data_IF_266707954394
#
_entry.id   IF_266707954394
#
_cell.length_a   1.000
_cell.length_b   1.000
_cell.length_c   1.000
_cell.angle_alpha   90.00
_cell.angle_beta   90.00
_cell.angle_gamma   90.00
#
_symmetry.space_group_name_H-M   'P 1'
#
loop_
_entity.id
_entity.type
_entity.pdbx_description
1 polymer ?
#
# COMPACT_ATOMS: atom_id res chain seq x y z
N UNK A 1 16.85 -11.91 28.60
CA UNK A 1 16.28 -10.52 27.58
C UNK A 1 17.91 -11.45 26.98
N UNK A 2 17.70 -11.12 25.57
CA UNK A 2 18.93 -11.54 24.23
C UNK A 2 19.58 -10.06 24.37
N UNK A 3 21.01 -10.22 24.55
CA UNK A 3 21.84 -8.93 24.13
C UNK A 3 21.31 -7.71 22.96
N UNK A 4 21.30 -6.25 23.58
CA UNK A 4 21.44 -5.59 22.39
C UNK A 4 22.90 -5.46 21.92
N UNK A 5 22.94 -6.37 20.83
CA UNK A 5 24.51 -6.55 20.13
C UNK A 5 24.42 -5.14 19.31
N UNK A 6 25.51 -3.88 19.10
CA UNK A 6 25.38 -2.46 18.70
C UNK A 6 24.66 -2.92 17.25
N UNK A 7 23.68 -1.90 17.07
CA UNK A 7 23.39 -1.75 15.43
C UNK A 7 25.08 -1.53 14.68
N UNK A 8 25.40 -2.80 13.61
CA UNK A 8 26.48 -2.57 13.36
C UNK A 8 25.75 -1.50 12.11
N UNK A 9 26.56 -0.62 11.17
CA UNK A 9 26.32 0.51 10.58
C UNK A 9 26.08 -0.34 9.12
N UNK A 10 25.37 0.50 8.31
CA UNK A 10 25.09 0.79 6.89
C UNK A 10 26.69 0.23 6.33
N UNK A 11 27.07 1.10 6.98
CA UNK A 11 28.58 1.57 5.69
C UNK A 11 29.34 -0.27 5.57
N UNK A 12 29.31 -1.32 6.30
CA UNK A 12 29.96 -2.87 6.13
C UNK A 12 28.97 -3.18 5.37
N UNK A 13 27.98 -3.02 5.03
CA UNK A 13 26.52 -3.42 3.66
C UNK A 13 27.53 -3.46 2.67
N UNK A 14 27.43 -1.93 2.30
CA UNK A 14 27.64 -1.91 0.52
C UNK A 14 29.32 -2.65 0.08
N UNK A 15 30.47 -2.41 1.25
CA UNK A 15 31.24 -2.61 1.04
C UNK A 15 31.45 -4.52 0.62
N UNK A 16 30.67 -5.45 1.19
CA UNK A 16 30.47 -6.79 0.99
C UNK A 16 29.86 -6.98 -0.27
N UNK A 17 28.82 -6.16 -0.91
CA UNK A 17 27.91 -7.00 -2.14
C UNK A 17 28.78 -6.83 -3.37
N UNK A 18 28.76 -8.44 -3.44
CA UNK A 18 29.21 -8.72 -5.22
C UNK A 18 29.32 -8.11 -6.02
N UNK A 19 30.20 -7.84 -7.02
CA UNK A 19 30.14 -6.91 -8.43
C UNK A 19 28.95 -7.57 -9.05
N UNK A 20 28.24 -8.92 -8.99
CA UNK A 20 26.54 -8.70 -9.54
C UNK A 20 25.60 -7.90 -8.67
N UNK A 21 25.91 -8.13 -7.25
CA UNK A 21 24.97 -7.10 -6.83
C UNK A 21 25.12 -5.79 -6.84
N UNK A 22 26.46 -5.32 -6.91
CA UNK A 22 26.91 -4.16 -7.37
C UNK A 22 25.80 -3.54 -8.56
N UNK A 23 25.99 -4.30 -9.63
CA UNK A 23 25.15 -4.11 -11.23
C UNK A 23 23.68 -4.19 -10.36
N UNK A 24 23.22 -4.98 -9.86
CA UNK A 24 21.88 -4.81 -9.82
C UNK A 24 21.41 -3.78 -8.73
N UNK A 25 22.20 -3.23 -7.49
CA UNK A 25 22.37 -2.12 -7.42
C UNK A 25 22.15 -0.80 -7.42
N UNK A 26 23.26 -1.06 -9.04
CA UNK A 26 22.90 0.33 -9.84
C UNK A 26 22.29 0.36 -10.95
N UNK A 27 21.91 -0.66 -11.59
CA UNK A 27 20.58 -1.26 -12.35
C UNK A 27 19.59 -0.86 -11.91
N UNK A 28 19.05 -0.87 -10.97
CA UNK A 28 18.02 -1.04 -9.71
C UNK A 28 17.52 0.82 -9.81
N UNK A 29 18.59 1.01 -9.23
CA UNK A 29 18.61 2.62 -9.17
C UNK A 29 18.26 3.24 -10.50
N UNK A 30 19.06 2.74 -11.56
CA UNK A 30 19.01 3.88 -13.02
C UNK A 30 17.32 3.02 -13.19
N UNK A 31 16.66 2.10 -12.83
CA UNK A 31 15.51 1.60 -13.67
C UNK A 31 14.37 2.41 -12.79
N UNK A 32 14.24 2.90 -11.52
CA UNK A 32 13.95 3.50 -10.40
C UNK A 32 13.66 4.96 -11.23
N UNK A 33 15.08 5.42 -11.45
CA UNK A 33 15.12 6.78 -11.87
C UNK A 33 14.60 7.13 -13.05
N UNK A 34 14.81 6.68 -14.56
CA UNK A 34 14.17 6.16 -15.39
C UNK A 34 12.45 6.03 -15.40
N UNK A 35 12.14 5.15 -14.73
CA UNK A 35 11.03 4.86 -13.93
C UNK A 35 10.09 6.76 -13.38
N UNK A 36 10.68 7.06 -12.82
CA UNK A 36 10.34 8.49 -12.40
C UNK A 36 10.27 8.82 -13.55
N UNK A 37 11.36 9.72 -14.37
CA UNK A 37 11.20 10.54 -15.15
C UNK A 37 10.56 10.46 -16.82
N UNK A 38 10.43 9.19 -16.82
CA UNK A 38 9.64 8.95 -17.52
C UNK A 38 8.03 9.49 -17.15
N UNK A 39 7.77 9.44 -16.12
CA UNK A 39 6.63 9.07 -15.41
C UNK A 39 6.16 11.37 -14.84
N UNK A 40 7.55 11.85 -14.89
CA UNK A 40 8.00 13.50 -15.36
C UNK A 40 7.56 13.98 -17.08
N UNK A 41 7.95 13.14 -17.69
CA UNK A 41 7.75 13.54 -19.00
C UNK A 41 6.33 12.99 -19.41
N UNK A 42 5.77 12.65 -19.11
CA UNK A 42 4.72 11.69 -19.65
C UNK A 42 3.22 12.35 -18.61
N UNK A 43 3.64 13.27 -17.71
CA UNK A 43 3.03 14.01 -16.60
C UNK A 43 2.54 15.04 -17.84
N UNK A 44 1.08 15.03 -17.97
CA UNK A 44 0.50 16.34 -19.04
C UNK A 44 0.71 17.71 -18.26
N UNK A 45 1.30 18.11 -18.43
CA UNK A 45 1.25 19.85 -18.25
C UNK A 45 -0.33 19.90 -17.36
N UNK A 46 -0.22 20.08 -15.83
CA UNK A 46 -1.22 20.30 -15.05
C UNK A 46 -1.86 21.78 -15.07
N UNK A 47 -2.36 22.09 -16.72
CA UNK A 47 -2.38 23.64 -16.86
C UNK A 47 -3.15 23.96 -18.19
N UNK A 48 -3.67 23.04 -18.96
CA UNK A 48 -4.35 23.28 -20.44
C UNK A 48 -5.13 22.44 -20.69
N UNK A 49 -5.65 21.83 -20.07
CA UNK A 49 -7.42 21.87 -20.44
C UNK A 49 -8.37 22.64 -20.31
N UNK A 50 -8.30 23.52 -20.73
CA UNK A 50 -9.17 24.79 -20.92
C UNK A 50 -10.54 24.08 -21.38
N UNK A 51 -11.23 23.36 -20.61
CA UNK A 51 -12.64 23.38 -20.20
C UNK A 51 -12.95 25.25 -20.10
N UNK A 52 -13.67 25.86 -21.03
CA UNK A 52 -13.91 26.70 -21.02
C UNK A 52 -15.63 26.06 -20.51
N UNK A 53 -15.96 26.26 -19.51
CA UNK A 53 -16.83 25.88 -18.45
C UNK A 53 -18.38 27.52 -18.91
N UNK A 54 -19.08 27.50 -18.88
CA UNK A 54 -19.62 28.71 -18.89
C UNK A 54 -20.88 28.43 -17.69
N UNK A 55 -21.73 29.38 -17.38
CA UNK A 55 -22.64 29.14 -16.61
C UNK A 55 -24.14 28.72 -17.11
N UNK A 56 -23.85 29.15 -18.62
CA UNK A 56 -25.25 28.27 -19.52
C UNK A 56 -25.35 26.53 -19.05
N UNK A 57 -24.39 26.27 -18.56
CA UNK A 57 -24.28 24.83 -18.75
C UNK A 57 -24.63 23.98 -17.45
N UNK A 58 -25.10 23.05 -17.58
CA UNK A 58 -25.91 22.71 -16.18
C UNK A 58 -24.78 21.25 -15.44
N UNK A 59 -24.97 21.37 -13.89
CA UNK A 59 -24.18 20.10 -13.11
C UNK A 59 -23.93 19.00 -13.78
N UNK A 60 -25.23 18.38 -14.78
CA UNK A 60 -25.10 17.35 -15.73
C UNK A 60 -23.61 17.35 -16.66
N UNK A 61 -23.59 18.22 -16.96
CA UNK A 61 -22.53 18.39 -18.32
C UNK A 61 -21.06 18.64 -17.60
N UNK A 62 -21.09 19.45 -16.58
CA UNK A 62 -19.64 19.92 -16.25
C UNK A 62 -19.10 19.03 -15.56
N UNK A 63 -19.83 18.23 -14.51
CA UNK A 63 -19.62 17.09 -13.35
C UNK A 63 -18.75 16.09 -13.91
N UNK A 64 -18.82 15.84 -15.02
CA UNK A 64 -18.66 14.13 -16.05
C UNK A 64 -17.00 14.74 -16.31
N UNK A 65 -17.34 16.01 -16.76
CA UNK A 65 -15.94 16.88 -17.51
C UNK A 65 -14.83 16.87 -17.00
N UNK A 66 -15.07 17.16 -14.78
CA UNK A 66 -13.82 17.45 -14.29
C UNK A 66 -13.73 16.00 -13.63
N UNK A 67 -13.87 14.70 -13.74
CA UNK A 67 -14.41 13.86 -13.08
C UNK A 67 -14.73 13.42 -11.72
N UNK A 68 -16.17 14.51 -11.76
CA UNK A 68 -16.80 14.21 -10.37
C UNK A 68 -18.08 13.93 -10.63
N UNK A 69 -18.64 13.95 -9.52
CA UNK A 69 -19.96 13.49 -9.28
C UNK A 69 -21.04 14.93 -9.47
N UNK A 70 -22.15 14.84 -10.14
CA UNK A 70 -23.13 16.04 -10.32
C UNK A 70 -23.40 16.29 -8.41
N UNK A 71 -23.07 15.20 -7.42
CA UNK A 71 -23.20 15.62 -5.95
C UNK A 71 -21.86 16.36 -5.25
N UNK A 72 -21.15 15.82 -5.64
CA UNK A 72 -19.85 16.72 -5.41
C UNK A 72 -19.94 18.48 -5.93
N UNK A 73 -19.86 17.88 -7.15
CA UNK A 73 -19.90 19.21 -7.97
C UNK A 73 -20.92 20.57 -7.12
N UNK A 74 -22.03 19.84 -6.93
CA UNK A 74 -22.90 20.67 -6.40
C UNK A 74 -22.98 21.19 -4.52
N UNK A 75 -22.28 20.66 -4.09
CA UNK A 75 -21.26 20.56 -2.15
C UNK A 75 -20.31 21.44 -2.87
N UNK A 76 -19.39 21.93 -3.82
CA UNK A 76 -18.10 23.05 -4.15
C UNK A 76 -18.87 24.14 -4.11
N UNK A 77 -20.06 24.33 -5.18
CA UNK A 77 -21.19 25.30 -5.56
C UNK A 77 -21.88 25.74 -4.32
N UNK A 78 -21.78 25.04 -3.10
CA UNK A 78 -23.03 25.32 -1.86
C UNK A 78 -24.23 25.25 -1.82
N UNK A 79 -24.79 24.20 -2.72
CA UNK A 79 -25.54 23.91 -3.23
C UNK A 79 -26.28 22.75 -2.84
N UNK A 80 -27.70 22.68 -2.22
CA UNK A 80 -28.24 21.28 -2.10
C UNK A 80 -27.81 19.81 -2.74
N UNK A 81 -27.59 19.16 -2.44
CA UNK A 81 -27.44 17.90 -3.00
C UNK A 81 -28.64 17.10 -3.63
N UNK A 82 -29.57 17.57 -3.41
CA UNK A 82 -30.52 17.32 -4.46
C UNK A 82 -30.95 18.45 -5.53
N UNK A 83 -30.40 19.11 -5.46
CA UNK A 83 -30.55 20.30 -6.58
C UNK A 83 -30.92 19.91 -8.52
N UNK A 84 -31.63 20.28 -8.64
CA UNK A 84 -31.91 19.62 -10.46
C UNK A 84 -30.44 20.02 -11.22
N UNK A 85 -30.23 18.77 -11.85
CA UNK A 85 -28.57 18.69 -12.19
C UNK A 85 -28.79 18.88 -13.83
N UNK A 86 -29.42 19.36 -14.29
CA UNK A 86 -30.55 19.28 -15.28
C UNK A 86 -30.09 21.16 -15.91
N UNK A 87 -30.42 22.08 -14.77
CA UNK A 87 -30.84 23.25 -14.82
C UNK A 87 -29.43 23.89 -14.90
N UNK A 88 -29.20 25.04 -15.92
CA UNK A 88 -28.20 25.53 -16.21
C UNK A 88 -27.72 26.33 -14.46
N UNK A 89 -26.65 26.72 -14.53
CA UNK A 89 -25.78 26.98 -13.13
C UNK A 89 -26.18 27.99 -12.63
N UNK A 90 -26.46 29.54 -13.99
CA UNK A 90 -27.20 30.46 -13.54
C UNK A 90 -28.12 30.44 -12.99
N UNK A 91 -28.85 29.34 -13.20
CA UNK A 91 -30.56 29.64 -12.75
C UNK A 91 -30.31 28.76 -11.15
N UNK A 92 -29.53 28.43 -10.93
CA UNK A 92 -28.92 27.55 -9.66
C UNK A 92 -28.09 29.19 -8.84
N UNK A 93 -27.93 30.33 -9.01
CA UNK A 93 -27.12 31.32 -8.24
C UNK A 93 -25.89 30.89 -8.82
N UNK A 94 -25.24 30.51 -9.29
CA UNK A 94 -23.66 30.23 -9.59
C UNK A 94 -23.32 31.42 -10.41
N UNK A 95 -22.03 32.09 -10.02
CA UNK A 95 -21.73 33.30 -10.79
C UNK A 95 -20.25 32.62 -11.65
N UNK A 96 -20.03 33.01 -12.68
CA UNK A 96 -18.88 32.60 -13.62
C UNK A 96 -17.59 32.11 -12.87
N UNK A 97 -17.24 33.57 -12.15
CA UNK A 97 -15.93 33.47 -10.89
C UNK A 97 -16.19 32.05 -10.01
N UNK A 98 -17.19 32.02 -9.20
CA UNK A 98 -17.18 30.43 -9.03
C UNK A 98 -17.01 29.28 -9.53
N UNK A 99 -17.67 28.91 -10.87
CA UNK A 99 -17.50 28.22 -11.80
C UNK A 99 -16.05 27.99 -11.91
N UNK A 100 -15.46 29.09 -12.69
CA UNK A 100 -13.75 29.57 -12.98
C UNK A 100 -12.90 28.93 -11.37
N UNK A 101 -13.38 29.02 -10.26
CA UNK A 101 -12.70 29.11 -9.29
C UNK A 101 -12.92 27.76 -8.76
N UNK A 102 -14.01 26.84 -8.93
CA UNK A 102 -14.23 25.35 -8.30
C UNK A 102 -13.67 24.79 -9.71
N UNK A 103 -14.03 25.19 -10.80
CA UNK A 103 -13.05 24.02 -11.84
C UNK A 103 -11.19 24.18 -12.00
N UNK A 104 -11.06 25.48 -11.45
CA UNK A 104 -9.57 25.59 -11.28
C UNK A 104 -9.46 24.37 -10.46
N UNK A 105 -9.72 24.68 -8.95
CA UNK A 105 -9.81 24.22 -7.65
C UNK A 105 -10.03 22.19 -7.99
N UNK A 106 -10.80 21.82 -8.75
CA UNK A 106 -11.04 20.66 -9.34
C UNK A 106 -10.04 19.80 -9.99
N UNK A 107 -9.53 20.96 -11.07
CA UNK A 107 -8.57 20.34 -12.02
C UNK A 107 -7.25 19.90 -10.98
N UNK A 108 -7.03 21.12 -10.38
CA UNK A 108 -6.05 21.40 -9.96
C UNK A 108 -5.60 20.00 -8.55
N UNK A 109 -7.06 19.54 -8.06
CA UNK A 109 -6.52 18.25 -7.29
C UNK A 109 -6.44 17.01 -7.76
N UNK A 110 -6.40 17.18 -9.40
CA UNK A 110 -6.55 15.84 -10.23
C UNK A 110 -5.22 15.45 -10.12
N UNK A 111 -5.23 14.28 -9.56
CA UNK A 111 -3.77 13.59 -9.62
C UNK A 111 -3.34 12.75 -10.81
N UNK A 112 -2.29 13.59 -11.21
CA UNK A 112 -1.65 12.74 -12.36
C UNK A 112 -0.69 11.33 -12.48
N UNK A 113 -0.15 11.11 -13.49
CA UNK A 113 0.30 9.74 -13.61
C UNK A 113 1.12 9.62 -12.76
N UNK A 114 1.96 10.67 -12.47
CA UNK A 114 3.63 10.64 -11.83
C UNK A 114 3.26 9.73 -10.26
N UNK A 115 2.18 9.75 -9.78
CA UNK A 115 2.34 8.86 -8.88
C UNK A 115 2.25 7.35 -8.56
N UNK A 116 2.16 7.09 -10.13
CA UNK A 116 1.73 5.22 -9.91
C UNK A 116 3.15 5.12 -10.88
N UNK A 117 4.16 5.65 -11.25
CA UNK A 117 5.73 5.59 -11.67
C UNK A 117 6.19 5.62 -10.18
N UNK A 118 6.47 6.65 -8.97
CA UNK A 118 6.95 6.19 -7.96
C UNK A 118 6.38 4.80 -7.46
N UNK A 119 5.23 4.54 -7.32
CA UNK A 119 4.59 3.49 -6.70
C UNK A 119 5.45 2.07 -7.15
N UNK A 120 5.31 1.84 -8.61
CA UNK A 120 6.13 1.08 -9.27
C UNK A 120 7.53 1.38 -8.78
N UNK A 121 8.26 2.23 -8.99
CA UNK A 121 9.35 2.14 -8.77
C UNK A 121 9.67 2.07 -6.99
N UNK A 122 9.59 2.33 -5.76
CA UNK A 122 9.37 1.98 -4.97
C UNK A 122 9.06 0.12 -4.79
N UNK A 123 7.85 -0.11 -5.49
CA UNK A 123 7.27 -1.72 -5.10
C UNK A 123 8.89 -2.23 -5.89
N UNK A 124 9.17 -1.85 -7.10
CA UNK A 124 10.49 -2.69 -7.70
C UNK A 124 11.57 -2.73 -6.59
N UNK A 125 12.10 -1.60 -6.32
CA UNK A 125 12.92 -1.34 -4.70
C UNK A 125 13.32 -2.12 -3.97
N UNK A 126 11.89 -2.28 -3.50
CA UNK A 126 11.44 -3.40 -2.56
C UNK A 126 11.97 -4.94 -3.07
N UNK A 127 11.48 -5.24 -3.89
CA UNK A 127 11.14 -6.58 -4.69
C UNK A 127 12.96 -7.27 -4.67
N UNK A 128 13.48 -6.16 -5.67
CA UNK A 128 15.18 -6.45 -5.64
C UNK A 128 15.95 -6.55 -4.24
N UNK A 129 15.77 -5.65 -3.07
CA UNK A 129 16.02 -5.66 -2.49
C UNK A 129 15.43 -7.02 -1.43
N UNK A 130 14.75 -7.56 -1.42
CA UNK A 130 14.02 -8.55 -0.30
C UNK A 130 14.99 -10.01 -1.52
N UNK A 131 15.11 -9.72 -2.55
CA UNK A 131 15.59 -11.22 -3.61
C UNK A 131 17.18 -11.05 -3.96
N UNK A 132 17.78 -9.94 -4.13
CA UNK A 132 19.27 -9.83 -4.67
C UNK A 132 19.83 -8.81 -3.45
N UNK A 133 19.40 -7.90 -2.85
CA UNK A 133 20.61 -7.10 -2.38
C UNK A 133 20.43 -7.17 -0.67
N UNK A 134 19.49 -7.87 0.13
CA UNK A 134 19.21 -7.83 1.49
C UNK A 134 19.93 -8.90 1.64
N UNK A 135 20.78 -10.09 1.10
CA UNK A 135 21.47 -10.28 1.49
C UNK A 135 23.01 -10.62 0.52
N UNK A 136 23.96 -9.95 1.13
CA UNK A 136 25.32 -10.07 0.05
C UNK A 136 25.80 -11.42 0.00
N UNK A 137 26.30 -11.71 -1.07
CA UNK A 137 26.84 -13.28 -1.95
C UNK A 137 27.87 -14.09 -1.10
N UNK A 138 27.79 -14.75 -0.73
CA UNK A 138 28.78 -15.90 0.13
C UNK A 138 28.59 -15.39 1.84
N UNK A 139 27.50 -14.54 2.42
CA UNK A 139 27.77 -14.21 3.53
C UNK A 139 27.43 -15.27 4.49
N UNK A 140 28.07 -15.48 5.62
CA UNK A 140 27.76 -16.76 6.87
C UNK A 140 26.93 -16.13 7.88
N UNK A 141 26.14 -17.69 7.84
CA UNK A 141 24.85 -17.16 8.94
C UNK A 141 25.02 -16.44 10.46
N UNK A 142 25.98 -16.14 10.41
CA UNK A 142 26.62 -15.76 11.96
C UNK A 142 25.97 -14.43 12.07
N UNK A 143 26.31 -13.92 10.81
CA UNK A 143 26.43 -12.22 10.18
C UNK A 143 25.29 -11.39 10.09
N UNK A 144 24.14 -12.47 9.97
CA UNK A 144 22.19 -11.95 9.48
C UNK A 144 21.85 -10.97 9.70
N UNK A 145 22.34 -9.85 11.00
CA UNK A 145 21.51 -8.48 11.21
C UNK A 145 22.49 -7.60 10.06
N UNK A 146 23.83 -8.00 9.82
CA UNK A 146 24.33 -6.43 9.07
C UNK A 146 23.70 -7.12 7.71
N UNK A 147 23.28 -7.92 6.79
CA UNK A 147 22.94 -8.80 5.44
C UNK A 147 21.92 -7.63 4.84
N UNK A 148 20.36 -7.76 6.27
CA UNK A 148 19.15 -7.05 5.98
C UNK A 148 19.12 -5.90 6.87
N UNK A 149 19.86 -4.87 6.04
CA UNK A 149 19.50 -3.49 7.15
C UNK A 149 18.73 -2.62 6.84
N UNK A 150 18.19 -2.60 8.22
CA UNK A 150 16.72 -1.44 8.68
C UNK A 150 16.85 -0.53 7.63
N UNK A 151 18.11 0.44 7.19
CA UNK A 151 18.41 1.75 6.26
C UNK A 151 17.65 1.77 5.97
N UNK A 152 17.61 0.77 4.21
CA UNK A 152 17.12 1.02 3.26
C UNK A 152 15.43 0.89 3.17
N UNK A 153 15.46 -0.19 3.99
CA UNK A 153 13.21 -0.38 4.33
C UNK A 153 12.97 1.40 4.87
N UNK A 154 13.67 1.59 5.92
CA UNK A 154 13.32 2.88 6.32
C UNK A 154 13.75 4.11 5.28
N UNK A 155 14.41 4.13 4.61
CA UNK A 155 14.58 5.08 3.40
C UNK A 155 13.30 5.26 2.45
N UNK A 156 12.69 3.99 2.11
CA UNK A 156 12.05 3.53 1.10
C UNK A 156 10.70 4.13 1.63
N UNK A 157 10.30 3.75 3.28
CA UNK A 157 8.63 4.12 3.91
C UNK A 157 8.72 5.87 3.81
N UNK A 158 10.18 6.66 3.91
CA UNK A 158 10.32 7.94 3.51
C UNK A 158 9.98 8.23 2.54
N UNK A 159 10.68 8.23 1.50
CA UNK A 159 10.00 8.31 0.07
C UNK A 159 8.69 8.09 -0.16
N UNK A 160 7.77 6.90 0.78
CA UNK A 160 6.61 6.73 -0.02
C UNK A 160 6.09 7.88 0.79
N UNK A 161 6.19 7.92 2.19
CA UNK A 161 5.81 8.83 2.64
C UNK A 161 5.77 10.40 2.48
N UNK A 162 6.62 10.90 2.19
CA UNK A 162 6.96 12.47 1.41
C UNK A 162 6.54 12.51 0.30
N UNK A 163 7.02 11.71 -1.00
CA UNK A 163 6.47 11.78 -2.27
C UNK A 163 5.29 11.42 -1.96
N UNK A 164 4.82 9.65 -1.89
CA UNK A 164 3.87 9.31 -2.63
C UNK A 164 2.99 9.77 -1.02
N UNK A 165 2.99 10.49 -0.47
CA UNK A 165 2.06 11.07 0.64
C UNK A 165 2.09 12.41 0.27
N UNK A 166 2.75 13.69 0.93
CA UNK A 166 2.36 15.02 0.82
C UNK A 166 2.82 15.10 -0.50
N UNK A 167 3.88 15.22 -1.27
CA UNK A 167 4.17 15.91 -2.27
C UNK A 167 3.29 15.66 -3.52
N UNK A 168 3.07 14.67 -3.83
CA UNK A 168 2.15 13.78 -4.60
C UNK A 168 0.31 13.97 -4.38
N UNK A 169 -0.28 14.19 -3.70
CA UNK A 169 -1.30 14.25 -2.25
C UNK A 169 -2.19 12.80 -2.50
N UNK A 170 -3.18 12.43 -2.06
CA UNK A 170 -3.53 11.31 -1.72
C UNK A 170 -3.88 10.60 -2.85
N UNK A 171 -4.04 10.35 -3.91
CA UNK A 171 -4.43 9.26 -5.08
C UNK A 171 -3.11 9.31 -5.78
N UNK A 172 -3.12 8.16 -6.31
CA UNK A 172 -4.05 6.84 -6.48
C UNK A 172 -3.65 5.82 -4.50
N UNK A 173 -4.61 5.72 -4.48
CA UNK A 173 -4.85 5.27 -3.00
C UNK A 173 -5.45 3.90 -3.39
N UNK A 174 -4.76 2.37 -2.77
CA UNK A 174 -5.07 1.34 -3.07
C UNK A 174 -6.92 1.48 -2.53
N UNK A 175 -6.89 1.72 -1.19
CA UNK A 175 -8.23 1.67 -0.76
C UNK A 175 -9.18 2.38 -1.81
N UNK A 176 -9.20 3.70 -2.18
CA UNK A 176 -9.85 3.78 -3.38
C UNK A 176 -10.61 3.21 -4.21
N UNK A 177 -9.33 2.86 -4.90
CA UNK A 177 -9.29 1.67 -6.86
C UNK A 177 -10.24 0.44 -5.61
N UNK A 178 -10.12 0.09 -4.19
CA UNK A 178 -11.26 -0.67 -4.27
C UNK A 178 -12.36 -0.30 -4.12
N UNK A 179 -12.79 0.58 -3.33
CA UNK A 179 -14.16 1.08 -2.99
C UNK A 179 -14.40 1.55 -3.85
N UNK A 180 -14.08 2.66 -5.24
CA UNK A 180 -14.25 3.01 -6.37
C UNK A 180 -15.13 1.92 -7.40
N UNK A 181 -14.50 0.78 -7.67
CA UNK A 181 -15.01 -0.41 -8.61
C UNK A 181 -16.54 -0.40 -7.86
N UNK A 182 -16.79 -0.92 -6.79
CA UNK A 182 -18.40 -0.93 -5.84
C UNK A 182 -18.81 0.15 -5.99
N UNK A 183 -18.57 1.79 -5.81
CA UNK A 183 -19.26 2.30 -6.23
C UNK A 183 -20.00 2.77 -7.56
N UNK A 184 -19.20 2.18 -8.29
CA UNK A 184 -19.25 2.37 -9.96
C UNK A 184 -20.53 1.48 -10.44
N UNK A 185 -20.72 0.32 -9.68
CA UNK A 185 -21.66 -0.50 -9.73
C UNK A 185 -23.40 -0.18 -9.35
N UNK A 186 -23.33 0.72 -8.66
CA UNK A 186 -24.33 1.32 -7.97
C UNK A 186 -24.41 2.65 -8.69
N UNK A 187 -23.71 2.40 -10.05
CA UNK A 187 -24.23 4.10 -10.68
C UNK A 187 -23.46 5.59 -10.25
N UNK A 188 -22.33 5.81 -9.48
CA UNK A 188 -22.20 7.00 -8.45
C UNK A 188 -20.87 7.18 -9.61
N UNK A 189 -20.15 6.90 -10.46
CA UNK A 189 -19.29 6.83 -11.72
C UNK A 189 -19.98 6.55 -12.48
N UNK A 190 -19.24 7.40 -14.09
CA UNK A 190 -20.01 7.10 -15.16
C UNK A 190 -19.05 5.69 -16.23
N UNK A 191 -17.80 5.81 -15.43
CA UNK A 191 -16.85 4.89 -16.42
C UNK A 191 -16.60 3.79 -15.16
N UNK A 192 -17.07 2.50 -15.36
CA UNK A 192 -16.43 1.13 -14.29
C UNK A 192 -15.21 1.21 -15.09
N UNK A 193 -15.02 0.86 -16.22
CA UNK A 193 -13.68 -0.01 -17.14
C UNK A 193 -12.30 1.27 -16.17
N UNK A 194 -12.24 2.45 -16.16
CA UNK A 194 -11.31 2.87 -15.65
C UNK A 194 -11.08 2.48 -13.95
N UNK A 195 -11.86 2.48 -13.00
CA UNK A 195 -11.70 2.40 -11.96
C UNK A 195 -11.68 0.90 -11.49
N UNK A 196 -12.10 -0.34 -12.61
CA UNK A 196 -11.19 -1.53 -12.80
C UNK A 196 -10.02 -1.79 -12.84
N UNK A 197 -9.89 -0.71 -13.90
CA UNK A 197 -8.05 -0.79 -14.78
C UNK A 197 -7.32 -0.33 -13.46
N UNK A 198 -7.77 0.52 -12.57
CA UNK A 198 -6.80 0.87 -11.75
C UNK A 198 -7.16 0.28 -10.46
N UNK A 199 -7.83 -0.56 -10.01
CA UNK A 199 -7.75 -2.08 -8.64
C UNK A 199 -7.01 -3.35 -9.72
N UNK A 200 -7.20 -3.35 -10.81
CA UNK A 200 -6.51 -4.35 -11.75
C UNK A 200 -4.84 -3.98 -11.77
N UNK A 201 -4.02 -2.88 -11.86
CA UNK A 201 -2.88 -2.54 -11.47
C UNK A 201 -2.29 -2.84 -9.66
N UNK A 202 -3.20 -2.52 -9.07
CA UNK A 202 -2.87 -2.91 -7.37
C UNK A 202 -2.89 -4.10 -7.56
N UNK A 203 -3.78 -4.53 -7.76
CA UNK A 203 -3.74 -6.51 -8.08
C UNK A 203 -2.76 -7.11 -8.62
N UNK A 204 -2.20 -6.42 -9.86
CA UNK A 204 -1.21 -7.07 -10.65
C UNK A 204 0.07 -7.26 -9.79
N UNK A 205 0.06 -5.84 -8.79
CA UNK A 205 1.27 -5.54 -8.02
C UNK A 205 1.52 -6.45 -6.67
N UNK A 206 0.35 -6.97 -6.71
CA UNK A 206 0.07 -7.82 -5.08
C UNK A 206 0.17 -9.19 -5.50
N UNK A 207 0.30 -9.53 -6.85
CA UNK A 207 0.54 -10.71 -7.79
C UNK A 207 1.97 -10.91 -8.06
N UNK A 208 2.60 -10.19 -8.39
CA UNK A 208 3.72 -9.97 -8.60
C UNK A 208 4.83 -10.44 -7.23
N UNK A 209 4.69 -9.24 -6.01
CA UNK A 209 4.58 -9.99 -4.93
C UNK A 209 4.14 -9.69 -3.55
N UNK A 210 4.44 -10.53 -2.31
CA UNK A 210 2.81 -10.41 -1.33
C UNK A 210 3.13 -9.09 -0.87
N UNK A 211 1.54 -8.29 -1.53
CA UNK A 211 1.71 -6.81 -0.20
C UNK A 211 2.55 -5.93 -0.02
N UNK A 212 3.84 -6.12 -1.60
CA UNK A 212 4.79 -5.44 -1.92
C UNK A 212 4.44 -3.49 -1.77
N UNK A 213 3.26 -3.73 -2.40
CA UNK A 213 2.60 -1.86 -2.22
C UNK A 213 2.52 -1.33 -0.84
N UNK A 214 2.11 -2.37 -0.22
CA UNK A 214 1.13 -2.07 1.07
C UNK A 214 2.78 -1.79 2.30
N UNK A 215 3.54 -2.40 1.82
CA UNK A 215 5.15 -2.73 2.71
C UNK A 215 6.31 -1.61 2.34
N UNK A 216 5.90 -1.00 0.93
CA UNK A 216 7.08 -0.70 0.56
C UNK A 216 6.76 1.04 -0.22
N UNK A 217 5.54 1.00 -0.85
CA UNK A 217 5.03 2.33 -1.42
C UNK A 217 4.07 2.81 -0.81
N UNK A 218 2.84 2.20 -0.09
CA UNK A 218 1.84 2.89 0.34
C UNK A 218 2.40 3.66 1.53
N UNK A 219 1.84 5.35 1.07
CA UNK A 219 1.79 6.26 2.35
C UNK A 219 1.78 6.51 3.73
N UNK A 220 0.07 5.54 3.39
CA UNK A 220 -0.40 5.58 5.07
C UNK A 220 -0.01 4.25 5.72
N UNK A 221 0.48 2.94 4.83
CA UNK A 221 1.46 2.14 5.53
C UNK A 221 2.66 2.42 5.87
N UNK A 222 3.58 3.51 5.20
CA UNK A 222 5.05 3.80 5.72
C UNK A 222 4.53 4.75 6.78
N UNK A 223 3.58 5.34 6.78
CA UNK A 223 3.33 5.85 8.09
C UNK A 223 2.81 5.38 9.62
N UNK A 224 1.89 4.39 9.41
CA UNK A 224 1.71 3.59 10.66
C UNK A 224 3.11 2.52 10.63
N UNK A 225 4.14 2.26 9.61
CA UNK A 225 5.54 1.69 9.89
C UNK A 225 6.07 2.07 10.76
N UNK A 226 6.39 3.32 10.28
CA UNK A 226 7.63 4.67 10.92
C UNK A 226 7.01 4.83 11.78
N UNK A 227 5.87 5.08 12.28
CA UNK A 227 5.11 5.01 14.18
C UNK A 227 5.60 3.69 15.06
N UNK A 228 5.48 2.76 14.44
CA UNK A 228 5.39 1.23 15.31
C UNK A 228 7.19 1.18 15.52
N UNK A 229 7.78 2.02 14.01
CA UNK A 229 9.08 1.97 14.54
C UNK A 229 9.91 2.63 15.57
N UNK A 230 9.30 3.76 15.64
CA UNK A 230 9.91 4.71 16.37
C UNK A 230 10.82 4.50 17.69
N UNK A 231 12.15 4.76 17.37
CA UNK A 231 13.17 4.59 18.69
C UNK A 231 12.66 4.94 19.90
N UNK A 232 12.05 6.47 19.63
CA UNK A 232 11.36 6.82 21.43
C UNK A 232 10.35 6.09 22.12
N UNK A 233 9.98 5.40 21.46
CA UNK A 233 8.59 4.68 22.27
C UNK A 233 9.02 2.95 22.10
N UNK A 234 10.40 2.44 22.09
CA UNK A 234 10.50 1.30 22.28
C UNK A 234 10.10 0.54 24.06
N UNK A 235 10.31 1.27 24.30
CA UNK A 235 10.03 0.61 26.11
C UNK A 235 8.25 0.52 26.12
N UNK A 236 7.57 0.29 25.04
CA UNK A 236 6.28 0.51 25.24
C UNK A 236 5.73 -0.77 24.66
N UNK A 237 5.45 -1.62 25.47
CA UNK A 237 4.75 -3.19 25.04
C UNK A 237 3.96 -3.32 23.99
N UNK A 238 4.38 -3.67 22.89
CA UNK A 238 3.85 -3.89 21.53
C UNK A 238 2.95 -5.39 21.78
N UNK A 239 1.97 -4.95 20.96
CA UNK A 239 0.65 -6.08 21.15
C UNK A 239 -0.04 -6.98 19.56
N UNK A 240 0.53 -8.06 19.63
CA UNK A 240 0.16 -8.60 18.45
C UNK A 240 -1.47 -9.41 18.40
N UNK A 241 -2.16 -8.43 17.79
CA UNK A 241 -3.35 -9.20 17.33
C UNK A 241 -3.67 -10.24 16.80
N UNK A 242 -4.24 -11.38 17.16
CA UNK A 242 -4.87 -12.64 16.45
C UNK A 242 -4.93 -12.19 15.32
N UNK A 243 -4.64 -12.94 14.45
CA UNK A 243 -5.05 -12.56 12.64
C UNK A 243 -6.77 -13.05 12.60
N UNK A 244 -7.19 -13.87 13.13
CA UNK A 244 -8.65 -14.31 13.38
C UNK A 244 -9.51 -13.18 12.98
N UNK A 245 -9.16 -12.43 14.67
CA UNK A 245 -9.72 -11.19 14.81
C UNK A 245 -9.82 -9.99 14.03
N UNK A 246 -8.52 -9.78 13.89
CA UNK A 246 -8.22 -8.73 12.97
C UNK A 246 -8.60 -8.78 11.40
N UNK A 247 -9.09 -9.61 10.93
CA UNK A 247 -9.23 -9.90 9.61
C UNK A 247 -11.05 -10.07 9.61
N UNK A 248 -11.20 -11.07 10.79
CA UNK A 248 -13.07 -10.78 10.99
C UNK A 248 -13.23 -9.35 11.11
N UNK A 249 -13.08 -8.35 11.89
CA UNK A 249 -13.26 -7.08 11.59
C UNK A 249 -13.21 -6.50 10.73
N UNK A 250 -12.27 -6.53 9.60
CA UNK A 250 -12.00 -6.44 8.24
C UNK A 250 -13.05 -6.68 7.64
N UNK A 251 -13.43 -8.07 7.50
CA UNK A 251 -14.48 -8.54 6.65
C UNK A 251 -15.81 -8.07 7.27
N UNK A 252 -15.87 -8.14 8.10
CA UNK A 252 -17.38 -7.50 8.48
C UNK A 252 -17.35 -5.80 8.35
N UNK A 253 -16.83 -5.35 8.16
CA UNK A 253 -16.81 -3.46 8.06
C UNK A 253 -16.79 -3.86 6.28
N UNK A 254 -15.94 -4.36 5.73
CA UNK A 254 -16.11 -4.59 4.07
C UNK A 254 -17.48 -4.93 3.94
N UNK A 255 -18.12 -5.81 4.62
CA UNK A 255 -19.06 -6.45 4.21
C UNK A 255 -20.54 -5.89 4.44
N UNK A 256 -20.68 -4.72 5.29
CA UNK A 256 -21.19 -3.71 5.93
C UNK A 256 -21.21 -2.65 5.05
N UNK A 257 -19.97 -2.29 4.74
CA UNK A 257 -20.04 -1.35 3.59
C UNK A 257 -20.79 -1.82 2.55
N UNK A 258 -20.71 -3.17 1.86
CA UNK A 258 -21.66 -3.85 0.81
C UNK A 258 -22.56 -3.58 0.67
N UNK A 259 -23.31 -3.73 2.03
CA UNK A 259 -24.79 -3.81 2.24
C UNK A 259 -25.48 -2.76 2.97
N UNK A 260 -24.88 -1.48 2.99
CA UNK A 260 -24.79 -0.22 2.93
C UNK A 260 -24.94 0.21 1.28
N UNK A 261 -23.85 -0.06 0.71
CA UNK A 261 -23.93 0.55 -0.50
C UNK A 261 -24.78 0.00 -1.58
N UNK A 262 -25.32 -1.02 -1.29
CA UNK A 262 -26.38 -1.57 -2.10
C UNK A 262 -27.62 -1.29 -1.51
N UNK A 263 -27.98 -0.70 -0.49
CA UNK A 263 -28.95 -0.41 0.41
C UNK A 263 -29.65 -1.35 0.49
N UNK A 264 -29.19 -2.57 1.20
CA UNK A 264 -29.85 -3.36 1.63
C UNK A 264 -30.12 -3.35 3.45
N UNK A 265 -29.26 -2.45 4.32
CA UNK A 265 -29.09 -1.63 5.54
C UNK A 265 -29.74 -0.39 5.70
N UNK A 266 -30.50 -0.20 5.90
CA UNK A 266 -30.75 1.13 6.55
C UNK A 266 -31.74 1.94 5.01
N UNK A 267 -31.87 1.12 4.06
CA UNK A 267 -33.08 1.52 2.97
C UNK A 267 -31.98 2.66 1.78
N UNK A 268 -30.46 3.39 2.15
CA UNK A 268 -29.69 3.94 1.88
C UNK A 268 -29.25 4.03 0.90
N UNK A 269 -29.53 3.14 -0.36
CA UNK A 269 -28.61 3.32 -1.57
C UNK A 269 -28.06 3.79 -1.82
N UNK A 270 -26.31 3.54 -1.85
CA UNK A 270 -25.19 3.96 -2.19
C UNK A 270 -24.56 5.05 -1.22
N UNK A 271 -25.06 4.88 0.26
CA UNK A 271 -23.88 5.24 1.23
C UNK A 271 -22.28 3.92 1.17
N UNK A 272 -21.05 5.10 1.76
CA UNK A 272 -19.96 4.15 1.36
C UNK A 272 -19.29 4.73 2.58
N UNK A 273 -19.23 3.72 3.97
CA UNK A 273 -18.78 3.89 5.06
C UNK A 273 -17.46 4.57 5.32
N UNK A 274 -16.46 3.53 3.45
CA UNK A 274 -14.88 3.93 3.59
C UNK A 274 -14.50 5.42 3.59
N UNK A 275 -15.37 6.02 2.62
CA UNK A 275 -15.32 7.40 2.15
C UNK A 275 -14.94 8.63 3.76
N UNK A 276 -15.67 8.37 4.84
CA UNK A 276 -15.82 9.33 6.09
C UNK A 276 -14.36 8.61 6.99
N UNK A 277 -14.21 7.28 6.32
CA UNK A 277 -13.26 6.55 7.00
C UNK A 277 -11.67 7.09 6.23
N UNK A 278 -11.38 7.66 5.14
CA UNK A 278 -10.71 7.19 4.46
C UNK A 278 -9.05 8.28 5.37
N UNK A 279 -8.03 7.52 5.53
CA UNK A 279 -6.99 8.06 6.28
C UNK A 279 -6.08 8.89 4.94
N UNK A 280 -6.49 8.82 3.85
CA UNK A 280 -5.49 9.43 2.54
C UNK A 280 -5.76 10.77 2.75
N UNK A 281 -6.91 11.41 3.14
CA UNK A 281 -7.13 12.80 3.42
C UNK A 281 -5.78 13.52 3.91
N UNK A 282 -5.55 12.82 4.80
CA UNK A 282 -4.10 13.26 5.63
C UNK A 282 -2.91 13.93 5.01
N UNK A 283 -3.00 13.07 3.38
CA UNK A 283 -1.69 13.63 2.40
C UNK A 283 -2.61 14.88 1.71
N UNK A 284 -3.51 15.34 1.76
CA UNK A 284 -4.07 16.66 1.06
C UNK A 284 -4.85 17.29 2.12
N UNK A 285 -4.62 17.06 3.49
CA UNK A 285 -5.18 17.91 4.53
C UNK A 285 -6.62 17.97 4.18
N UNK A 286 -7.43 17.10 3.97
CA UNK A 286 -8.87 17.48 3.45
C UNK A 286 -9.67 16.80 4.73
N UNK A 287 -10.22 17.40 5.62
CA UNK A 287 -10.95 16.82 6.88
C UNK A 287 -12.46 17.62 7.22
N UNK A 288 -13.10 17.56 5.78
CA UNK A 288 -14.58 17.85 5.65
C UNK A 288 -15.51 16.52 6.69
N UNK A 289 -14.61 15.84 6.84
CA UNK A 289 -16.04 15.19 7.33
C UNK A 289 -15.39 14.59 8.98
N UNK A 290 -15.59 14.74 10.01
CA UNK A 290 -15.39 14.28 11.21
C UNK A 290 -14.91 13.16 11.57
N UNK A 291 -15.30 12.50 11.27
CA UNK A 291 -14.39 11.13 11.15
C UNK A 291 -13.78 10.81 10.92
N UNK A 292 -12.85 11.75 9.68
CA UNK A 292 -11.78 11.08 8.99
C UNK A 292 -10.26 11.53 9.94
N UNK A 293 -10.17 12.60 11.08
CA UNK A 293 -9.73 13.14 11.66
C UNK A 293 -9.43 12.48 13.14
N UNK A 294 -10.49 11.38 12.89
CA UNK A 294 -10.59 10.32 14.11
C UNK A 294 -9.89 9.15 13.91
N UNK A 295 -10.34 8.78 12.71
CA UNK A 295 -9.63 7.72 11.84
C UNK A 295 -8.03 7.69 12.26
N UNK A 296 -7.67 9.15 11.08
CA UNK A 296 -6.09 9.46 11.11
C UNK A 296 -5.69 8.95 12.74
N UNK A 297 -5.72 9.76 13.84
CA UNK A 297 -5.53 10.12 14.87
C UNK A 297 -5.60 8.78 15.42
N UNK A 298 -6.53 7.93 15.96
CA UNK A 298 -7.02 6.83 16.17
C UNK A 298 -5.57 5.63 15.73
N UNK A 299 -6.01 6.05 14.19
CA UNK A 299 -4.71 4.62 13.54
C UNK A 299 -3.32 5.00 13.67
N UNK A 300 -3.00 6.23 13.81
CA UNK A 300 -1.82 6.82 14.21
C UNK A 300 -1.16 6.59 15.87
N UNK A 301 -2.11 6.59 16.26
CA UNK A 301 -1.62 6.71 18.20
C UNK A 301 -1.71 4.74 18.04
N UNK A 302 -2.83 4.31 17.85
CA UNK A 302 -2.68 2.66 18.03
C UNK A 302 -1.67 2.01 17.10
N UNK A 303 -1.05 2.63 15.79
CA UNK A 303 0.61 2.34 15.54
C UNK A 303 1.54 2.09 16.43
N UNK A 304 1.29 2.90 17.40
CA UNK A 304 2.48 2.81 18.50
C UNK A 304 2.20 1.34 18.89
N UNK A 305 1.22 1.13 19.17
CA UNK A 305 0.89 -0.38 19.98
C UNK A 305 1.36 -1.49 19.24
N UNK A 306 -0.21 -1.03 18.12
CA UNK A 306 -0.09 -2.14 17.19
C UNK A 306 0.05 -1.93 15.95
N UNK A 307 1.01 -3.50 15.14
CA UNK A 307 1.79 -3.18 13.47
C UNK A 307 0.54 -2.73 12.27
N UNK A 308 0.53 -1.71 11.96
CA UNK A 308 -0.94 -0.96 11.33
C UNK A 308 -1.88 -1.25 11.17
N UNK A 309 -2.36 -1.28 12.21
CA UNK A 309 -3.84 -1.03 12.97
C UNK A 309 -4.85 -0.94 11.58
N UNK A 310 -4.74 0.32 10.57
CA UNK A 310 -5.72 0.25 9.56
C UNK A 310 -5.84 -0.39 8.85
N UNK A 311 -4.42 -1.18 8.38
CA UNK A 311 -4.49 -1.88 7.30
C UNK A 311 -4.62 -3.38 7.44
N UNK A 312 -4.95 -3.55 9.18
CA UNK A 312 -5.69 -4.86 9.52
C UNK A 312 -6.42 -5.01 9.70
N UNK A 313 -7.16 -3.60 10.14
CA UNK A 313 -8.52 -3.91 10.84
C UNK A 313 -10.13 -3.00 9.72
N UNK A 314 -9.28 -2.07 9.41
CA UNK A 314 -10.05 -1.30 8.15
C UNK A 314 -9.88 -1.54 6.43
N UNK A 315 -8.82 -1.29 6.07
CA UNK A 315 -8.62 -1.38 5.03
C UNK A 315 -9.36 -2.11 3.66
N UNK A 316 -10.10 -2.13 3.01
CA UNK A 316 -10.42 -2.68 1.93
C UNK A 316 -9.67 -3.55 1.02
N UNK A 317 -8.55 -2.39 0.40
CA UNK A 317 -7.72 -3.64 -0.38
C UNK A 317 -6.46 -4.32 0.25
N UNK A 318 -6.80 -4.36 1.95
CA UNK A 318 -6.10 -5.36 2.61
C UNK A 318 -6.58 -6.35 2.32
N UNK A 319 -8.02 -6.55 2.40
CA UNK A 319 -8.12 -7.44 2.29
C UNK A 319 -8.56 -8.27 1.23
N UNK A 320 -8.76 -7.31 0.03
CA UNK A 320 -9.13 -7.89 -1.18
C UNK A 320 -7.37 -8.59 -1.36
N UNK A 321 -6.34 -7.51 -1.35
CA UNK A 321 -5.05 -8.09 -1.79
C UNK A 321 -4.23 -9.35 -1.12
N UNK A 322 -5.23 -9.44 0.47
CA UNK A 322 -4.94 -10.61 1.13
C UNK A 322 -5.53 -11.90 0.88
N UNK A 323 -6.39 -11.99 -0.03
CA UNK A 323 -7.09 -13.06 -1.20
C UNK A 323 -6.15 -13.35 -2.50
N UNK A 324 -5.64 -11.92 -3.04
CA UNK A 324 -4.75 -12.04 -4.02
C UNK A 324 -3.25 -12.69 -4.08
N UNK A 325 -2.88 -12.03 -2.51
CA UNK A 325 -1.33 -12.67 -2.54
C UNK A 325 -1.05 -14.58 -2.58
N UNK A 326 -2.19 -15.00 -2.41
CA UNK A 326 -2.53 -16.64 -2.20
C UNK A 326 -1.99 -17.27 -3.64
N UNK A 327 -1.77 -16.31 -5.03
CA UNK A 327 -1.05 -16.46 -6.17
C UNK A 327 0.17 -16.05 -6.37
N UNK A 328 0.79 -15.04 -5.44
CA UNK A 328 1.80 -14.27 -5.29
C UNK A 328 2.75 -14.64 -5.95
N UNK A 329 3.53 -14.33 -7.12
CA UNK A 329 5.19 -14.80 -7.48
C UNK A 329 6.03 -14.99 -6.91
N UNK A 330 6.30 -13.24 -5.96
CA UNK A 330 7.11 -13.92 -4.73
C UNK A 330 6.45 -13.09 -3.63
N UNK A 331 7.50 -14.33 -3.10
CA UNK A 331 6.96 -14.45 -1.05
C UNK A 331 8.09 -14.86 -0.69
N UNK A 332 7.79 -14.86 0.58
CA UNK A 332 8.88 -15.19 2.00
C UNK A 332 8.24 -16.78 2.10
N UNK A 333 9.24 -17.67 1.76
CA UNK A 333 9.65 -19.09 1.78
C UNK A 333 10.26 -19.39 2.81
N UNK A 334 9.72 -20.82 3.56
CA UNK A 334 10.46 -21.55 4.32
C UNK A 334 11.05 -23.12 3.97
N UNK A 335 11.99 -23.05 3.78
CA UNK A 335 13.07 -24.37 4.51
C UNK A 335 12.70 -25.42 5.17
N UNK A 336 11.91 -26.59 5.21
CA UNK A 336 11.37 -27.44 6.29
C UNK A 336 12.44 -28.21 6.47
N UNK A 337 13.77 -28.42 5.63
CA UNK A 337 14.80 -29.13 5.60
C UNK A 337 16.42 -28.50 6.89
N UNK A 338 16.10 -27.00 6.55
CA UNK A 338 17.09 -26.10 7.47
C UNK A 338 15.99 -26.06 8.78
N UNK A 339 14.75 -25.90 9.14
CA UNK A 339 14.11 -24.91 9.73
C UNK A 339 14.03 -26.04 11.43
N UNK A 340 14.45 -25.63 12.02
CA UNK A 340 13.57 -26.06 13.57
C UNK A 340 13.19 -25.77 14.20
N UNK A 341 12.55 -25.31 13.76
CA UNK A 341 11.14 -24.37 14.22
C UNK A 341 11.26 -24.13 15.88
N UNK A 342 12.30 -23.20 16.03
CA UNK A 342 13.12 -22.32 17.33
C UNK A 342 12.39 -21.29 17.51
N UNK A 343 11.03 -20.90 16.97
CA UNK A 343 10.29 -19.35 16.83
C UNK A 343 10.58 -17.81 16.97
N UNK A 344 12.05 -18.01 16.17
CA UNK A 344 12.84 -16.75 16.40
C UNK A 344 11.89 -16.03 15.56
N UNK A 345 11.72 -15.97 14.16
CA UNK A 345 10.98 -15.62 12.97
C UNK A 345 9.22 -15.08 13.57
N UNK A 346 8.68 -16.30 14.53
CA UNK A 346 7.47 -15.82 14.96
C UNK A 346 7.76 -14.65 15.84
N UNK A 347 8.87 -14.76 16.96
CA UNK A 347 9.17 -13.83 17.96
C UNK A 347 9.18 -12.60 17.24
N UNK A 348 10.50 -12.61 16.22
CA UNK A 348 10.23 -10.94 15.22
C UNK A 348 9.29 -10.17 14.27
N UNK A 349 8.43 -11.11 13.83
CA UNK A 349 7.00 -11.34 12.79
C UNK A 349 5.91 -10.50 13.81
N UNK A 350 5.40 -9.23 13.61
CA UNK A 350 4.57 -8.04 14.37
C UNK A 350 3.20 -9.20 13.81
N UNK A 351 3.09 -9.83 13.08
CA UNK A 351 2.15 -10.46 12.89
C UNK A 351 1.99 -11.66 12.91
N UNK A 352 0.62 -12.70 12.59
CA UNK A 352 0.51 -14.58 12.76
C UNK A 352 1.57 -15.03 11.57
N UNK A 353 1.79 -13.95 10.47
CA UNK A 353 2.68 -14.02 9.04
C UNK A 353 3.87 -15.53 9.39
N UNK A 354 4.65 -15.25 10.14
CA UNK A 354 5.52 -16.19 10.57
C UNK A 354 4.72 -17.52 11.07
N UNK A 355 4.51 -17.39 12.35
CA UNK A 355 3.84 -18.27 12.69
C UNK A 355 2.84 -19.46 11.50
N UNK A 356 1.92 -18.39 11.18
CA UNK A 356 1.26 -19.39 9.83
C UNK A 356 1.71 -20.24 8.97
N UNK A 357 3.21 -19.49 8.58
CA UNK A 357 3.87 -20.23 7.12
C UNK A 357 4.62 -21.14 7.89
N UNK A 358 5.74 -21.11 9.39
CA UNK A 358 6.04 -22.38 9.71
C UNK A 358 5.41 -23.71 9.84
N UNK A 359 3.81 -23.61 10.45
CA UNK A 359 2.83 -24.25 11.02
C UNK A 359 2.15 -24.78 9.13
N UNK A 360 2.69 -24.36 8.12
CA UNK A 360 1.79 -25.04 6.65
C UNK A 360 0.77 -23.92 6.44
N UNK A 361 0.23 -23.71 6.97
CA UNK A 361 -1.28 -23.10 7.05
C UNK A 361 -1.57 -22.46 5.20
N UNK A 362 -2.68 -22.58 4.52
CA UNK A 362 -2.36 -22.24 3.19
C UNK A 362 -3.28 -21.13 3.29
N UNK A 363 -4.37 -20.55 4.71
CA UNK A 363 -4.42 -19.05 4.83
C UNK A 363 -3.46 -18.43 5.61
N UNK A 364 -2.36 -18.22 5.65
CA UNK A 364 -0.91 -17.52 6.58
C UNK A 364 -2.04 -16.10 6.91
N UNK A 365 -2.11 -15.84 7.98
CA UNK A 365 -2.24 -14.38 7.77
C UNK A 365 -1.32 -12.94 6.73
N UNK A 366 -1.40 -11.81 6.76
CA UNK A 366 -0.56 -10.60 6.57
C UNK A 366 0.46 -10.73 6.45
N UNK A 367 1.67 -10.65 5.67
CA UNK A 367 2.54 -10.41 5.60
C UNK A 367 2.78 -9.28 4.54
N UNK A 368 3.45 -8.11 5.26
CA UNK A 368 4.08 -6.77 4.51
C UNK A 368 5.36 -6.88 4.07
N UNK A 369 6.07 -8.05 3.82
CA UNK A 369 7.11 -7.98 3.14
C UNK A 369 8.82 -7.08 4.01
N UNK A 370 8.31 -6.74 5.21
CA UNK A 370 9.45 -6.27 5.95
C UNK A 370 10.78 -6.99 5.77
N UNK A 371 11.25 -7.64 5.90
CA UNK A 371 12.38 -8.85 6.28
C UNK A 371 12.52 -8.74 7.40
N UNK A 372 11.83 -8.49 8.46
CA UNK A 372 12.35 -9.04 9.70
C UNK A 372 12.50 -10.69 10.15
N UNK A 373 11.79 -11.25 9.48
CA UNK A 373 12.26 -12.82 9.97
C UNK A 373 13.19 -13.49 9.22
N UNK A 374 13.75 -13.19 7.96
CA UNK A 374 14.92 -13.26 7.09
C UNK A 374 16.03 -12.85 8.67
N UNK A 375 16.08 -12.04 8.85
CA UNK A 375 16.89 -10.96 9.77
C UNK A 375 17.25 -12.20 10.94
N UNK A 376 16.50 -12.79 11.40
CA UNK A 376 17.01 -13.45 12.77
C UNK A 376 16.69 -15.21 13.16
N UNK A 377 16.68 -15.50 11.36
CA UNK A 377 16.06 -16.82 11.46
C UNK A 377 17.95 -17.70 11.42
N UNK A 378 17.91 -18.43 12.79
CA UNK A 378 19.45 -18.42 12.91
C UNK A 378 20.40 -19.84 11.69
N UNK A 379 19.17 -20.44 11.53
CA UNK A 379 19.31 -21.23 10.62
C UNK A 379 19.17 -21.56 8.99
N UNK A 380 19.10 -20.00 8.81
CA UNK A 380 19.19 -19.41 7.35
C UNK A 380 17.42 -20.16 6.54
N UNK A 381 16.43 -20.64 6.90
CA UNK A 381 15.64 -21.86 6.62
C UNK A 381 14.35 -20.52 6.34
N UNK A 382 15.20 -19.24 5.60
CA UNK A 382 14.13 -18.27 5.22
C UNK A 382 14.70 -17.60 4.02
N UNK A 383 13.75 -17.44 2.83
CA UNK A 383 14.23 -16.44 1.87
C UNK A 383 13.31 -16.15 1.09
N UNK A 384 13.08 -14.82 0.90
CA UNK A 384 11.94 -14.02 -0.09
C UNK A 384 12.59 -14.33 -1.75
N UNK A 385 11.47 -15.50 -2.35
CA UNK A 385 11.71 -16.07 -3.75
C UNK A 385 10.81 -15.99 -4.52
N UNK A 386 10.85 -15.66 -5.92
CA UNK A 386 10.31 -16.17 -6.69
C UNK A 386 9.63 -17.84 -6.89
N UNK A 387 8.37 -18.14 -6.99
CA UNK A 387 7.67 -19.52 -7.26
C UNK A 387 8.22 -20.36 -7.78
N UNK A 388 8.57 -19.58 -8.94
CA UNK A 388 9.35 -20.44 -10.43
C UNK A 388 10.85 -20.19 -10.47
N UNK A 389 11.38 -19.44 -9.62
CA UNK A 389 12.72 -19.60 -9.77
C UNK A 389 13.03 -20.82 -8.59
N UNK A 390 13.49 -22.14 -9.67
CA UNK A 390 13.72 -23.56 -9.11
C UNK A 390 14.83 -23.40 -7.62
N UNK A 391 14.33 -24.38 -6.82
CA UNK A 391 14.98 -24.68 -5.44
C UNK A 391 16.63 -24.37 -5.43
N UNK A 392 17.23 -23.31 -4.79
CA UNK A 392 18.84 -23.22 -4.63
C UNK A 392 19.20 -24.62 -4.86
N UNK A 393 19.89 -24.88 -5.82
CA UNK A 393 20.60 -26.43 -5.58
C UNK A 393 21.84 -26.59 -4.44
N UNK A 394 21.21 -27.51 -3.38
CA UNK A 394 22.15 -27.75 -2.75
C UNK A 394 21.75 -29.13 -1.85
N UNK A 395 21.01 -29.75 -2.74
CA UNK A 395 20.42 -31.29 -2.38
C UNK A 395 20.91 -32.46 -3.79
N UNK A 396 22.31 -31.90 -4.11
CA UNK A 396 22.52 -33.54 -5.25
C UNK A 396 23.76 -33.90 -4.51
N UNK A 397 23.91 -33.91 -2.88
CA UNK A 397 24.81 -34.72 -2.44
C UNK A 397 24.68 -35.30 -1.03
N UNK A 398 23.78 -36.90 -0.91
CA UNK A 398 23.68 -37.36 -0.19
C UNK A 398 22.77 -38.54 -0.24
N UNK A 399 22.06 -38.61 -1.57
CA UNK A 399 21.18 -39.69 -1.99
C UNK A 399 21.76 -41.10 -3.25
N UNK A 400 23.24 -40.87 -2.60
CA UNK A 400 24.29 -42.29 -3.64
C UNK A 400 25.31 -42.90 -2.50
N UNK A 401 24.65 -43.47 -1.35
CA UNK A 401 25.93 -44.11 -0.92
C UNK A 401 24.86 -45.09 0.43
N UNK A 402 23.47 -45.83 -0.11
CA UNK A 402 23.44 -46.22 0.88
C UNK A 402 22.24 -47.50 -0.79
N UNK A 403 23.36 -47.90 -1.71
CA UNK A 403 22.75 -49.06 -2.24
C UNK A 403 24.35 -49.30 -2.89
N UNK A 404 25.32 -50.15 -2.33
CA UNK A 404 26.35 -50.71 -2.50
C UNK A 404 26.98 -51.59 -1.77
#
# INVERSE_FOLDING_TARGET
>A
MPDLQPRQTSIRYLSRLSNAQWAWLIGSLAICAAIITAGWILEPEAGQQSHSFTTAMSIREIAPKLDVTGKSLAREFGLPLDVPKGKPLEKLGVAQEDLDHVAAHLVGHQSGPLKYYFFAALVLWGLVFLTRLGRPDGSPSAERRAWYPRAPYVAALLVALAACGFALGKSPNPMEGAVKVFKSMVGLYPSVWEKVAALGFFLVLAVIGNKLVCGWACPFGALQELLYSLPLFKRIKRRKVPFLLSNAIRATLFVVMLLLLFGVVGGRKGFVLYHSMNPFNLFSLDFDEPLIPITILTASVLALLVYRPFCQFICPFGLISWLAERISLARVRIDTSRCNECGACIRACPLDAAKHRVAGRLLAADCYSCARCLNVCPHDAISYSVVFAGRPQGENASAQALDA
#
